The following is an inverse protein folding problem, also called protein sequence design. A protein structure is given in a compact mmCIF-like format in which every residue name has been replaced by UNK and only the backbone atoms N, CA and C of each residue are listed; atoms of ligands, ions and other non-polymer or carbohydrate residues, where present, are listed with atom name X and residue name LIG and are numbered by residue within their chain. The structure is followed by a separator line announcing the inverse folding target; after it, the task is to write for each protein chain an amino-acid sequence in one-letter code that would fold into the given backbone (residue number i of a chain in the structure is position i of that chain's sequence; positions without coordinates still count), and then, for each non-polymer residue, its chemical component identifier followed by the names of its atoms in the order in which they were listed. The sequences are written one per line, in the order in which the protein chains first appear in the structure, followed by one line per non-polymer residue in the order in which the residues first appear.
data_IF_920933378736
#
_entry.id   IF_920933378736
#
_cell.length_a   1.000
_cell.length_b   1.000
_cell.length_c   1.000
_cell.angle_alpha   90.00
_cell.angle_beta   90.00
_cell.angle_gamma   90.00
#
_symmetry.space_group_name_H-M   'P 1'
#
loop_
_entity.id
_entity.type
_entity.pdbx_description
1 polymer ?
#
# COMPACT_ATOMS: atom_id res chain seq x y z
N UNK A 1 64.30 -54.26 32.94
CA UNK A 1 63.34 -52.62 33.12
C UNK A 1 61.95 -53.10 33.63
N UNK A 2 61.52 -52.54 34.60
CA UNK A 2 60.02 -52.55 35.12
C UNK A 2 59.31 -52.16 34.09
N UNK A 3 58.41 -53.38 33.89
CA UNK A 3 56.98 -53.04 32.44
C UNK A 3 56.42 -51.89 32.66
N UNK A 4 56.13 -51.03 33.89
CA UNK A 4 55.33 -49.91 34.48
C UNK A 4 56.26 -48.82 34.05
N UNK A 5 57.46 -48.49 33.78
CA UNK A 5 58.16 -47.54 33.67
C UNK A 5 57.50 -46.77 32.01
N UNK A 6 56.61 -45.56 31.73
CA UNK A 6 56.52 -44.71 30.81
C UNK A 6 57.60 -44.01 30.86
N UNK A 7 58.04 -43.46 29.79
CA UNK A 7 58.96 -42.68 29.28
C UNK A 7 58.19 -41.28 29.78
N UNK A 8 59.04 -40.30 30.15
CA UNK A 8 58.21 -38.90 30.89
C UNK A 8 58.26 -38.31 29.39
N UNK A 9 57.07 -37.95 28.88
CA UNK A 9 56.74 -37.29 27.63
C UNK A 9 56.64 -35.83 27.39
N UNK A 10 56.54 -35.31 28.97
CA UNK A 10 56.00 -33.98 29.22
C UNK A 10 56.88 -32.68 28.65
N UNK A 11 58.26 -33.24 27.80
CA UNK A 11 59.12 -32.37 26.79
C UNK A 11 58.85 -32.70 25.35
N UNK A 12 57.89 -33.94 24.96
CA UNK A 12 57.56 -34.44 23.29
C UNK A 12 56.49 -33.21 23.02
N UNK A 13 55.72 -32.23 23.47
CA UNK A 13 54.46 -31.29 22.93
C UNK A 13 54.81 -30.13 22.85
N UNK A 14 56.14 -29.77 23.66
CA UNK A 14 56.31 -28.53 24.21
C UNK A 14 55.12 -27.38 24.57
N UNK A 15 54.43 -27.29 25.71
CA UNK A 15 54.08 -26.68 25.83
C UNK A 15 53.67 -25.03 25.47
N UNK A 16 53.04 -24.49 24.56
CA UNK A 16 52.91 -23.17 24.45
C UNK A 16 53.56 -22.18 25.21
N UNK A 17 54.64 -21.04 25.27
CA UNK A 17 54.81 -20.52 26.14
C UNK A 17 54.12 -19.30 26.05
N UNK A 18 53.24 -18.61 27.47
CA UNK A 18 52.46 -17.88 27.53
C UNK A 18 52.93 -16.18 26.36
N UNK A 19 53.79 -16.05 26.29
CA UNK A 19 54.15 -15.00 25.03
C UNK A 19 53.33 -15.65 24.21
N UNK A 20 53.58 -17.03 23.21
CA UNK A 20 53.16 -17.23 22.14
C UNK A 20 51.65 -17.84 22.25
N UNK A 21 51.46 -18.16 23.13
CA UNK A 21 49.93 -17.53 23.44
C UNK A 21 49.25 -16.49 23.51
N UNK A 22 49.90 -15.71 24.34
CA UNK A 22 49.55 -13.94 24.13
C UNK A 22 49.55 -13.56 22.15
N UNK A 23 50.76 -14.29 21.86
CA UNK A 23 50.88 -13.49 20.42
C UNK A 23 49.61 -13.77 19.47
N UNK A 24 49.51 -15.48 19.99
CA UNK A 24 47.90 -15.82 18.87
C UNK A 24 47.22 -15.38 19.18
N UNK A 25 46.37 -15.14 20.62
CA UNK A 25 45.12 -14.14 20.95
C UNK A 25 45.43 -12.54 20.24
N UNK A 26 46.30 -11.85 20.10
CA UNK A 26 46.62 -10.86 19.33
C UNK A 26 46.36 -11.11 17.88
N UNK A 27 46.40 -11.69 17.16
CA UNK A 27 46.58 -12.46 16.03
C UNK A 27 44.72 -12.96 15.96
N UNK A 28 44.09 -13.55 16.62
CA UNK A 28 43.18 -13.45 16.41
C UNK A 28 41.94 -12.57 16.44
N UNK A 29 42.42 -11.44 17.37
CA UNK A 29 41.85 -10.64 17.78
C UNK A 29 41.58 -9.57 16.78
N UNK A 30 42.62 -9.21 15.96
CA UNK A 30 43.24 -8.56 15.17
C UNK A 30 42.28 -8.92 13.57
N UNK A 31 42.13 -10.06 13.70
CA UNK A 31 41.50 -11.00 12.25
C UNK A 31 39.91 -10.65 12.63
N UNK A 32 39.50 -10.94 13.68
CA UNK A 32 38.38 -10.57 14.22
C UNK A 32 37.82 -9.61 13.95
N UNK A 33 38.25 -8.29 14.18
CA UNK A 33 38.48 -6.56 14.42
C UNK A 33 38.31 -6.58 12.62
N UNK A 34 39.10 -7.07 11.84
CA UNK A 34 39.55 -6.77 10.53
C UNK A 34 38.24 -7.70 9.78
N UNK A 35 37.34 -8.60 10.04
CA UNK A 35 36.45 -9.06 9.84
C UNK A 35 34.81 -8.32 9.90
N UNK A 36 35.09 -7.95 11.04
CA UNK A 36 33.75 -6.94 11.79
C UNK A 36 33.56 -5.76 10.65
N UNK A 37 34.71 -4.70 10.94
CA UNK A 37 34.72 -3.73 9.93
C UNK A 37 34.21 -3.50 8.85
N UNK A 38 34.30 -4.67 8.04
CA UNK A 38 33.83 -4.40 6.81
C UNK A 38 32.44 -4.55 6.67
N UNK A 39 31.49 -5.96 7.54
CA UNK A 39 30.43 -6.04 7.71
C UNK A 39 29.89 -5.05 8.84
N UNK A 40 30.15 -4.22 9.17
CA UNK A 40 29.94 -2.86 10.15
C UNK A 40 29.53 -1.79 8.94
N UNK A 41 30.43 -2.20 8.11
CA UNK A 41 30.35 -1.21 7.27
C UNK A 41 29.12 -1.10 5.63
N UNK A 42 28.83 -2.68 5.50
CA UNK A 42 28.09 -2.88 5.28
C UNK A 42 26.62 -2.74 5.28
N UNK A 43 26.47 -3.30 6.42
CA UNK A 43 25.29 -3.02 7.70
C UNK A 43 24.75 -1.63 7.24
N UNK A 44 25.74 -0.61 7.85
CA UNK A 44 25.48 0.76 7.58
C UNK A 44 24.49 1.83 6.68
N UNK A 45 25.97 0.77 5.08
CA UNK A 45 25.27 0.96 4.00
C UNK A 45 23.77 0.85 4.06
N UNK A 46 23.36 -0.85 4.08
CA UNK A 46 21.88 -1.36 4.26
C UNK A 46 20.83 -0.48 4.63
N UNK A 47 21.53 0.07 6.32
CA UNK A 47 20.19 1.16 6.97
C UNK A 47 19.99 2.01 6.46
N UNK A 48 21.36 2.65 5.94
CA UNK A 48 20.79 4.31 4.97
C UNK A 48 20.23 4.01 3.88
N UNK A 49 20.16 3.33 3.53
CA UNK A 49 19.27 2.57 1.86
C UNK A 49 18.17 2.43 2.42
N UNK A 50 17.66 2.11 2.84
CA UNK A 50 16.57 1.04 3.76
C UNK A 50 15.85 2.64 4.26
N UNK A 51 16.86 3.65 4.99
CA UNK A 51 15.56 4.50 5.55
C UNK A 51 15.44 5.55 4.03
N UNK A 52 16.14 5.62 3.42
CA UNK A 52 16.24 6.46 2.22
C UNK A 52 15.16 5.90 1.23
N UNK A 53 14.98 4.73 1.31
CA UNK A 53 13.37 4.02 0.70
C UNK A 53 12.23 3.86 0.91
N UNK A 54 12.30 3.83 3.04
CA UNK A 54 11.46 4.20 3.26
C UNK A 54 10.96 5.44 3.46
N UNK A 55 11.53 6.30 3.11
CA UNK A 55 11.43 7.98 2.83
C UNK A 55 10.66 8.10 1.24
N UNK A 56 11.46 7.80 0.47
CA UNK A 56 10.84 7.47 -1.03
C UNK A 56 8.99 6.95 -0.74
N UNK A 57 9.07 5.53 -0.21
CA UNK A 57 8.06 5.04 -0.20
C UNK A 57 6.89 5.98 0.91
N UNK A 58 7.15 6.64 1.83
CA UNK A 58 6.30 7.48 2.65
C UNK A 58 5.71 8.79 1.87
N UNK A 59 6.61 9.51 0.95
CA UNK A 59 6.02 10.51 0.24
C UNK A 59 5.31 9.94 -0.93
N UNK A 60 5.39 8.61 -1.63
CA UNK A 60 4.50 8.26 -2.85
C UNK A 60 3.53 7.53 -1.96
N UNK A 61 3.21 7.66 -0.55
CA UNK A 61 1.61 7.06 -0.06
C UNK A 61 1.18 8.38 -0.03
N UNK A 62 1.56 9.53 0.42
CA UNK A 62 1.46 10.76 0.91
C UNK A 62 0.36 11.24 -0.37
N UNK A 63 0.98 11.25 -1.68
CA UNK A 63 1.28 11.91 -2.90
C UNK A 63 -0.38 10.66 -3.58
N UNK A 64 0.05 9.45 -3.05
CA UNK A 64 -1.79 8.40 -4.04
C UNK A 64 -2.41 8.38 -2.69
N UNK A 65 -2.52 8.82 -1.45
CA UNK A 65 -3.32 9.24 -0.44
C UNK A 65 -4.26 11.12 -0.77
N UNK A 66 -3.64 12.13 -0.96
CA UNK A 66 -3.73 13.30 -1.35
C UNK A 66 -4.80 13.06 -3.15
N UNK A 67 -3.90 12.19 -4.01
CA UNK A 67 -4.91 11.91 -5.14
C UNK A 67 -6.87 11.18 -4.98
N UNK A 68 -6.41 10.26 -4.21
CA UNK A 68 -7.43 9.45 -3.92
C UNK A 68 -8.69 10.34 -3.27
N UNK A 69 -8.42 11.11 -2.27
CA UNK A 69 -8.96 12.43 -1.51
C UNK A 69 -9.61 12.84 -2.72
N UNK A 70 -8.74 13.79 -3.56
CA UNK A 70 -9.71 14.43 -4.67
C UNK A 70 -10.44 13.57 -5.81
N UNK A 71 -9.99 12.46 -6.06
CA UNK A 71 -11.06 11.47 -6.97
C UNK A 71 -12.39 11.73 -6.60
N UNK A 72 -11.95 10.93 -5.02
CA UNK A 72 -13.41 10.93 -4.25
C UNK A 72 -14.26 12.09 -4.44
N UNK A 73 -13.84 13.97 -3.96
CA UNK A 73 -14.38 14.93 -4.01
C UNK A 73 -14.97 15.18 -5.60
N UNK A 74 -14.42 14.66 -6.48
CA UNK A 74 -14.87 14.91 -8.05
C UNK A 74 -15.63 13.87 -8.57
N UNK A 75 -15.39 12.73 -7.80
CA UNK A 75 -16.67 11.80 -8.02
C UNK A 75 -17.96 12.32 -7.02
N UNK A 76 -17.98 12.33 -5.99
CA UNK A 76 -19.05 12.75 -5.02
C UNK A 76 -19.72 14.23 -5.59
N UNK A 77 -19.08 15.31 -6.31
CA UNK A 77 -19.31 16.20 -7.07
C UNK A 77 -20.38 16.10 -8.29
N UNK A 78 -20.13 14.77 -9.13
CA UNK A 78 -19.63 14.45 -10.39
C UNK A 78 -21.72 13.62 -10.17
N UNK A 79 -21.59 12.89 -8.88
CA UNK A 79 -22.86 11.83 -9.03
C UNK A 79 -23.85 13.07 -8.13
N UNK A 80 -23.87 14.09 -7.53
CA UNK A 80 -24.21 15.44 -7.33
C UNK A 80 -25.08 16.02 -8.13
N UNK A 81 -24.09 16.39 -9.30
CA UNK A 81 -24.52 17.09 -10.82
C UNK A 81 -25.72 15.77 -11.70
N UNK A 82 -25.09 14.43 -11.50
CA UNK A 82 -25.81 13.69 -11.85
C UNK A 82 -27.40 13.67 -11.15
N UNK A 83 -27.24 13.05 -10.33
CA UNK A 83 -29.15 13.36 -9.29
C UNK A 83 -29.22 14.30 -9.53
N UNK A 84 -28.76 16.02 -9.85
CA UNK A 84 -30.03 17.04 -10.00
C UNK A 84 -30.16 16.44 -11.42
N UNK A 85 -29.44 16.61 -12.50
CA UNK A 85 -29.79 16.48 -13.94
C UNK A 85 -31.66 14.96 -13.77
N UNK A 86 -31.01 13.80 -12.76
CA UNK A 86 -32.08 13.18 -13.05
C UNK A 86 -33.67 14.10 -12.56
N UNK A 87 -33.37 14.18 -11.38
CA UNK A 87 -34.40 15.22 -10.58
C UNK A 87 -35.02 16.47 -11.75
N UNK A 88 -34.24 17.05 -12.73
CA UNK A 88 -34.86 17.99 -13.74
C UNK A 88 -35.25 17.11 -14.52
N UNK A 89 -34.84 16.44 -15.52
CA UNK A 89 -35.45 15.47 -16.10
C UNK A 89 -36.79 15.42 -15.77
N UNK A 90 -36.85 14.10 -14.86
CA UNK A 90 -37.97 14.00 -14.54
C UNK A 90 -39.17 15.02 -13.96
N UNK A 91 -38.33 15.90 -13.44
CA UNK A 91 -39.76 16.82 -13.14
C UNK A 91 -40.01 17.33 -14.76
N UNK A 92 -39.03 17.80 -15.56
CA UNK A 92 -39.99 18.19 -16.90
C UNK A 92 -40.90 17.04 -17.50
N UNK A 93 -40.39 15.50 -17.63
CA UNK A 93 -41.36 14.65 -17.75
C UNK A 93 -42.97 14.24 -16.95
N UNK A 94 -42.75 14.74 -15.73
CA UNK A 94 -43.79 14.87 -15.59
C UNK A 94 -44.41 15.92 -15.44
N UNK A 95 -43.91 17.31 -15.96
CA UNK A 95 -44.76 18.19 -16.25
C UNK A 95 -45.22 18.03 -17.90
N UNK A 96 -44.65 17.52 -18.66
CA UNK A 96 -44.74 17.26 -20.21
C UNK A 96 -46.28 15.90 -19.89
N UNK A 97 -46.22 14.75 -19.09
CA UNK A 97 -47.54 13.89 -18.65
C UNK A 97 -48.65 14.34 -17.92
N UNK A 98 -48.19 15.62 -17.65
CA UNK A 98 -49.76 16.48 -17.06
C UNK A 98 -50.03 17.41 -18.42
N UNK A 99 -49.59 18.00 -18.93
CA UNK A 99 -49.53 18.42 -20.27
C UNK A 99 -50.69 17.34 -20.96
N UNK A 100 -50.02 16.59 -21.48
CA UNK A 100 -50.27 15.30 -22.06
C UNK A 100 -51.65 15.24 -21.72
N UNK A 101 -52.14 14.61 -20.62
CA UNK A 101 -53.49 14.16 -19.89
C UNK A 101 -54.32 15.26 -19.78
N UNK A 102 -54.19 17.00 -19.96
CA UNK A 102 -55.04 18.10 -20.00
C UNK A 102 -55.33 18.05 -21.55
N UNK A 103 -54.51 17.34 -22.61
CA UNK A 103 -54.84 17.62 -24.10
C UNK A 103 -56.21 16.26 -24.24
N UNK A 104 -55.40 15.66 -23.91
CA UNK A 104 -56.31 13.97 -23.84
C UNK A 104 -57.48 14.18 -23.53
N UNK A 105 -58.15 14.52 -22.00
CA UNK A 105 -59.50 15.39 -21.92
C UNK A 105 -60.19 16.11 -22.47
N UNK A 106 -59.33 17.01 -23.31
CA UNK A 106 -59.82 18.07 -24.52
C UNK A 106 -60.37 17.64 -24.95
N UNK A 107 -59.39 16.64 -25.95
CA UNK A 107 -59.80 16.11 -26.82
C UNK A 107 -60.97 15.25 -27.04
N UNK A 108 -61.09 14.26 -25.76
CA UNK A 108 -62.47 13.48 -25.34
C UNK A 108 -63.67 14.28 -25.38
N UNK A 109 -63.61 15.11 -24.68
CA UNK A 109 -64.80 16.12 -24.54
C UNK A 109 -65.12 16.85 -25.90
N UNK A 110 -64.03 16.87 -26.78
CA UNK A 110 -64.61 17.38 -28.21
C UNK A 110 -65.10 16.03 -29.36
N UNK A 111 -64.43 15.07 -29.12
CA UNK A 111 -64.83 14.13 -30.13
C UNK A 111 -65.60 12.56 -29.34
N UNK A 112 -65.75 12.60 -28.16
CA UNK A 112 -66.37 11.54 -27.02
C UNK A 112 -65.52 10.34 -27.35
N UNK A 113 -64.15 10.35 -28.39
CA UNK A 113 -63.32 9.21 -28.09
C UNK A 113 -62.42 9.31 -26.92
N UNK A 114 -62.28 7.90 -26.19
CA UNK A 114 -61.27 7.81 -24.97
C UNK A 114 -60.08 7.36 -25.69
N UNK A 115 -58.92 8.34 -25.13
CA UNK A 115 -58.02 7.87 -25.45
C UNK A 115 -57.16 7.50 -23.92
N UNK A 116 -55.86 6.41 -24.48
CA UNK A 116 -55.07 4.92 -23.43
C UNK A 116 -54.55 5.93 -22.40
N UNK A 117 -54.73 6.00 -21.31
CA UNK A 117 -53.24 6.87 -20.44
C UNK A 117 -52.20 6.58 -20.19
N UNK A 118 -51.50 7.69 -20.65
CA UNK A 118 -50.03 7.16 -20.97
C UNK A 118 -49.43 7.49 -19.42
N UNK A 119 -48.59 5.60 -19.39
CA UNK A 119 -47.78 5.32 -18.17
C UNK A 119 -46.72 6.43 -17.59
N UNK A 120 -46.70 7.07 -16.78
CA UNK A 120 -45.72 8.03 -16.36
C UNK A 120 -44.16 7.71 -16.36
N UNK A 121 -43.78 8.50 -17.28
CA UNK A 121 -42.93 7.97 -17.81
C UNK A 121 -41.77 8.89 -16.67
N UNK A 122 -41.03 7.24 -16.26
CA UNK A 122 -39.62 8.22 -15.15
C UNK A 122 -38.09 7.12 -16.19
N UNK A 123 -37.41 7.90 -15.67
CA UNK A 123 -35.95 7.85 -16.14
C UNK A 123 -35.16 7.16 -14.55
N UNK A 124 -34.52 5.59 -14.73
CA UNK A 124 -34.39 4.84 -13.48
C UNK A 124 -33.16 4.96 -13.28
#
# INVERSE_FOLDING_TARGET
MDPLDIEDTSDWLGCPTELETIKHYARMLENEVQELNPQLRKARENIFGLVQMHADAFEECGRLRAEIRQLKAELADTSRKHSDLLNASNSILMMKDRELAGYQQKLQELTGYTYPQSTPHRLS
#
